data_IF_153180737902
#
_entry.id   IF_153180737902
#
_cell.length_a   1.000
_cell.length_b   1.000
_cell.length_c   1.000
_cell.angle_alpha   90.00
_cell.angle_beta   90.00
_cell.angle_gamma   90.00
#
_symmetry.space_group_name_H-M   'P 1'
#
loop_
_entity.id
_entity.type
_entity.pdbx_description
1 polymer ?
#
# COMPACT_ATOMS: atom_id res chain seq x y z
N UNK A 1 2.32 -17.18 -1.33
CA UNK A 1 2.26 -16.05 -1.00
C UNK A 1 2.69 -16.02 0.58
N UNK A 2 3.13 -14.79 1.68
CA UNK A 2 3.38 -15.07 2.83
C UNK A 2 1.46 -14.57 3.25
N UNK A 3 0.98 -15.35 3.88
CA UNK A 3 -0.24 -15.36 4.53
C UNK A 3 -0.21 -14.04 6.00
N UNK A 4 -0.49 -12.95 5.53
CA UNK A 4 -0.95 -12.41 7.00
C UNK A 4 -1.32 -13.44 8.13
N UNK A 5 -0.64 -12.93 9.47
CA UNK A 5 -1.57 -13.55 10.59
C UNK A 5 -1.10 -12.43 11.87
N UNK A 6 -2.47 -12.70 12.36
CA UNK A 6 -2.85 -12.32 13.82
C UNK A 6 -2.09 -12.21 14.51
N UNK A 7 -2.15 -11.92 16.14
CA UNK A 7 -0.74 -12.26 17.19
C UNK A 7 -1.17 -13.79 17.66
N UNK A 8 -2.71 -13.98 17.13
CA UNK A 8 -3.34 -15.69 17.68
C UNK A 8 -2.56 -16.48 16.38
N UNK A 9 -1.85 -16.48 15.89
CA UNK A 9 -1.33 -16.97 14.43
C UNK A 9 -2.55 -17.37 13.66
N UNK A 10 -3.65 -16.72 13.13
CA UNK A 10 -4.50 -16.96 13.11
C UNK A 10 -4.69 -15.74 11.16
N UNK A 11 -4.97 -16.60 9.95
CA UNK A 11 -4.84 -15.69 8.89
C UNK A 11 -5.78 -14.42 9.09
N UNK A 12 -5.52 -13.89 8.68
CA UNK A 12 -6.06 -12.46 8.44
C UNK A 12 -5.84 -11.70 7.07
N UNK A 13 -6.92 -10.81 7.01
CA UNK A 13 -6.79 -9.72 5.48
C UNK A 13 -5.55 -8.69 6.08
N UNK A 14 -5.37 -8.10 4.61
CA UNK A 14 -4.40 -6.96 5.33
C UNK A 14 -5.68 -5.63 4.29
N UNK A 15 -6.08 -4.34 5.35
CA UNK A 15 -6.95 -3.09 5.00
C UNK A 15 -6.32 -2.84 3.88
N UNK A 16 -7.66 -2.71 3.38
CA UNK A 16 -8.03 -2.09 1.50
C UNK A 16 -7.49 -0.58 2.04
N UNK A 17 -7.07 -0.33 1.00
CA UNK A 17 -7.19 1.30 0.51
C UNK A 17 -8.58 1.75 0.19
N UNK A 18 -9.25 2.89 0.50
CA UNK A 18 -9.89 3.76 -0.44
C UNK A 18 -9.23 4.07 -1.92
N UNK A 19 -10.37 3.99 -2.40
CA UNK A 19 -10.15 4.54 -3.97
C UNK A 19 -9.24 6.14 -3.97
N UNK A 20 -9.82 6.41 -2.87
CA UNK A 20 -9.34 8.27 -2.57
C UNK A 20 -7.51 8.09 -1.98
N UNK A 21 -7.82 6.90 -1.14
CA UNK A 21 -5.95 6.68 -0.50
C UNK A 21 -5.00 6.69 -1.63
N UNK A 22 -5.54 5.75 -2.26
CA UNK A 22 -5.16 4.93 -3.56
C UNK A 22 -4.44 6.04 -4.66
N UNK A 23 -5.72 7.33 -5.40
CA UNK A 23 -5.53 7.89 -5.94
C UNK A 23 -4.69 9.19 -5.09
N UNK A 24 -4.48 9.53 -4.05
CA UNK A 24 -3.32 10.39 -3.65
C UNK A 24 -1.98 9.53 -3.38
N UNK A 25 -1.83 8.28 -2.89
CA UNK A 25 -0.78 7.77 -3.25
C UNK A 25 0.06 7.37 -4.52
N UNK A 26 -0.94 7.21 -5.63
CA UNK A 26 -0.35 7.25 -7.11
C UNK A 26 0.06 8.72 -7.05
N UNK A 27 -0.46 9.68 -7.21
CA UNK A 27 0.07 11.04 -6.96
C UNK A 27 1.44 11.22 -6.90
N UNK A 28 1.84 10.39 -5.52
CA UNK A 28 2.78 10.66 -4.92
C UNK A 28 2.86 11.98 -4.34
N UNK A 29 2.12 12.69 -3.84
CA UNK A 29 2.17 14.32 -3.57
C UNK A 29 2.11 13.96 -2.17
N UNK A 30 3.19 13.99 -0.83
CA UNK A 30 2.80 13.97 0.15
C UNK A 30 2.38 14.86 1.35
N UNK A 31 1.98 16.28 0.43
CA UNK A 31 0.96 17.70 1.34
C UNK A 31 -0.31 16.94 1.22
N UNK A 32 -0.91 16.49 0.30
CA UNK A 32 -2.15 16.13 -0.18
C UNK A 32 -2.74 15.12 0.82
N UNK A 33 -1.69 14.61 1.18
CA UNK A 33 -2.26 13.16 2.23
C UNK A 33 -2.46 13.84 3.88
N UNK A 34 -4.02 14.03 3.98
CA UNK A 34 -4.01 14.74 5.42
C UNK A 34 -4.21 13.49 6.47
N UNK A 35 -4.80 12.59 6.47
CA UNK A 35 -4.30 11.17 6.89
C UNK A 35 -3.29 10.41 7.22
N UNK A 36 -2.76 11.10 8.62
CA UNK A 36 -1.29 10.72 9.38
C UNK A 36 -0.92 9.07 9.30
N UNK A 37 -2.20 8.20 9.31
CA UNK A 37 -1.87 6.79 9.26
C UNK A 37 -1.39 6.30 7.96
N UNK A 38 -1.95 6.49 6.78
CA UNK A 38 -1.57 6.64 5.66
C UNK A 38 -0.08 6.94 4.94
N UNK A 39 0.15 8.50 5.33
CA UNK A 39 1.56 9.04 5.70
C UNK A 39 3.04 8.30 6.22
N UNK A 40 2.45 7.77 6.89
CA UNK A 40 3.48 6.72 7.93
C UNK A 40 3.28 5.42 6.92
N UNK A 41 2.17 5.18 6.64
CA UNK A 41 2.01 3.35 5.72
C UNK A 41 3.19 3.86 5.00
N UNK A 42 2.68 5.01 3.72
CA UNK A 42 3.60 5.27 2.73
C UNK A 42 4.90 5.19 2.82
N UNK A 43 5.27 6.48 3.92
CA UNK A 43 6.80 6.21 4.41
C UNK A 43 7.56 4.75 4.49
N UNK A 44 6.84 3.77 4.78
CA UNK A 44 7.16 2.52 5.04
C UNK A 44 7.40 1.46 3.43
N UNK A 45 6.54 1.87 2.45
CA UNK A 45 6.28 1.42 1.41
C UNK A 45 7.08 2.03 0.68
N UNK A 46 7.33 3.54 0.02
CA UNK A 46 7.81 4.50 -1.06
C UNK A 46 9.02 3.97 -1.34
N UNK A 47 9.74 3.35 -0.61
CA UNK A 47 10.89 2.97 -1.41
C UNK A 47 11.01 1.50 -2.50
N UNK A 48 9.90 0.82 -2.00
CA UNK A 48 9.94 0.14 -2.77
C UNK A 48 8.68 0.29 -3.97
N UNK A 49 7.74 1.49 -3.66
CA UNK A 49 7.17 1.44 -4.51
C UNK A 49 7.66 2.46 -5.77
N UNK A 50 8.58 3.48 -5.17
CA UNK A 50 9.51 4.27 -6.22
C UNK A 50 10.42 2.92 -6.91
N UNK A 51 11.19 2.01 -6.48
CA UNK A 51 11.99 0.98 -7.15
C UNK A 51 11.09 0.10 -8.35
N UNK A 52 9.31 0.36 -7.97
CA UNK A 52 8.60 -0.63 -9.07
C UNK A 52 8.19 0.45 -9.78
N UNK A 53 8.02 1.39 -9.74
CA UNK A 53 7.63 2.73 -10.78
C UNK A 53 8.89 3.16 -11.54
N UNK A 54 10.33 3.18 -11.12
CA UNK A 54 11.31 3.41 -11.88
C UNK A 54 11.49 1.90 -12.90
N UNK A 55 11.16 1.17 -12.50
CA UNK A 55 11.49 -0.36 -12.65
C UNK A 55 10.42 -0.56 -14.36
N UNK A 56 9.17 -0.49 -14.00
CA UNK A 56 8.06 -0.50 -14.66
C UNK A 56 7.63 0.50 -16.19
N UNK A 57 8.59 2.06 -15.55
CA UNK A 57 8.99 3.25 -16.33
C UNK A 57 10.51 2.63 -17.42
N UNK A 58 11.15 2.12 -16.78
CA UNK A 58 12.34 1.06 -18.05
C UNK A 58 11.49 0.73 -18.75
N UNK A 59 10.78 -0.77 -17.84
CA UNK A 59 10.53 -1.97 -19.00
C UNK A 59 9.70 -0.77 -19.91
N UNK A 60 8.29 -0.15 -19.80
CA UNK A 60 7.68 0.27 -20.62
C UNK A 60 8.55 1.22 -21.52
N UNK A 61 9.31 1.85 -21.05
CA UNK A 61 10.39 2.78 -22.49
C UNK A 61 10.93 1.69 -23.24
N UNK A 62 11.45 0.49 -22.93
CA UNK A 62 12.48 -0.54 -23.48
C UNK A 62 11.00 -1.16 -24.28
N UNK A 63 9.84 -1.45 -24.23
CA UNK A 63 9.26 -1.65 -24.97
C UNK A 63 8.19 -0.65 -26.23
N UNK A 64 8.10 0.53 -25.61
CA UNK A 64 7.79 1.43 -26.58
C UNK A 64 9.06 1.79 -27.42
N UNK A 65 10.27 1.66 -26.94
CA UNK A 65 11.27 1.96 -28.11
C UNK A 65 11.50 0.86 -29.09
N UNK A 66 11.68 -0.30 -28.52
CA UNK A 66 11.60 -1.65 -29.57
C UNK A 66 10.22 -1.64 -30.43
N UNK A 67 9.27 -1.25 -30.16
CA UNK A 67 7.97 -1.16 -30.92
C UNK A 67 7.83 0.16 -32.16
N UNK A 68 8.32 1.11 -31.23
CA UNK A 68 8.85 2.43 -32.29
C UNK A 68 9.91 2.34 -33.59
N UNK A 69 11.02 1.24 -33.09
CA UNK A 69 11.85 0.96 -33.78
C UNK A 69 11.29 -0.01 -35.08
N UNK A 70 10.16 -1.16 -34.56
CA UNK A 70 9.53 -2.21 -36.13
C UNK A 70 8.49 -1.24 -36.67
N UNK A 71 8.02 0.00 -36.19
CA UNK A 71 6.93 0.47 -36.58
C UNK A 71 7.61 1.82 -37.70
N UNK A 72 8.87 2.41 -37.60
CA UNK A 72 9.43 2.44 -38.59
C UNK A 72 9.28 2.70 -39.89
N UNK A 73 9.57 1.38 -40.19
CA UNK A 73 9.71 0.89 -41.61
C UNK A 73 8.27 0.21 -41.94
N UNK A 74 7.67 1.58 -42.07
CA UNK A 74 5.60 1.00 -41.94
C UNK A 74 5.30 2.74 -42.33
N UNK A 75 4.73 2.65 -43.09
CA UNK A 75 3.73 4.10 -43.67
C UNK A 75 3.01 4.33 -42.60
N UNK A 76 3.14 4.30 -41.12
CA UNK A 76 2.63 5.41 -40.12
C UNK A 76 3.08 6.90 -40.23
N UNK A 77 2.19 7.84 -39.74
CA UNK A 77 2.41 9.23 -39.66
C UNK A 77 3.41 8.93 -38.53
N UNK A 78 4.31 10.04 -38.44
CA UNK A 78 5.75 10.27 -37.21
C UNK A 78 4.91 10.47 -36.00
N UNK A 79 4.27 11.20 -35.65
CA UNK A 79 2.88 11.39 -34.62
C UNK A 79 2.62 9.75 -33.76
N UNK A 80 1.98 9.33 -34.77
CA UNK A 80 1.30 7.79 -34.15
C UNK A 80 2.42 6.77 -33.92
N UNK A 81 3.49 7.02 -34.78
CA UNK A 81 4.32 5.67 -33.72
C UNK A 81 5.13 6.53 -32.60
N UNK A 82 4.91 7.95 -32.18
CA UNK A 82 5.59 8.21 -30.95
C UNK A 82 4.27 7.62 -30.11
N UNK A 83 3.20 8.43 -30.12
CA UNK A 83 2.20 8.28 -29.05
C UNK A 83 1.97 6.88 -28.69
N UNK A 84 1.75 6.08 -29.26
CA UNK A 84 1.47 5.05 -29.23
C UNK A 84 2.50 4.40 -27.77
N UNK A 85 3.51 3.77 -28.56
CA UNK A 85 4.80 3.34 -27.28
C UNK A 85 4.68 4.32 -26.30
N UNK A 86 4.38 6.02 -25.85
CA UNK A 86 4.02 6.39 -24.82
C UNK A 86 3.28 6.26 -23.85
N UNK A 87 1.87 6.33 -24.46
CA UNK A 87 0.64 5.95 -23.89
C UNK A 87 1.06 4.58 -23.38
N UNK A 88 1.13 3.26 -24.08
CA UNK A 88 1.62 1.59 -23.68
C UNK A 88 2.48 1.85 -22.21
N UNK A 89 3.21 2.47 -22.53
CA UNK A 89 4.42 2.82 -21.38
C UNK A 89 3.99 2.93 -19.57
N UNK A 90 3.07 4.02 -19.89
CA UNK A 90 2.29 4.80 -18.53
C UNK A 90 1.46 3.79 -17.90
N UNK A 91 0.44 2.94 -18.93
CA UNK A 91 -0.34 1.88 -18.83
C UNK A 91 0.16 0.39 -18.22
N UNK A 92 1.34 0.14 -18.61
CA UNK A 92 2.22 -0.98 -18.10
C UNK A 92 2.65 -0.50 -16.69
N UNK A 93 3.31 1.10 -16.95
CA UNK A 93 3.63 0.91 -15.75
C UNK A 93 3.02 1.31 -14.31
N UNK A 94 1.46 1.99 -14.87
CA UNK A 94 0.59 2.19 -14.10
C UNK A 94 -0.14 0.62 -13.86
N UNK A 95 -0.02 -0.32 -14.97
CA UNK A 95 -0.87 -1.66 -13.95
C UNK A 95 -0.31 -2.72 -12.93
N UNK A 96 1.70 -2.61 -13.11
CA UNK A 96 2.53 -2.90 -12.69
C UNK A 96 2.76 -2.53 -11.55
N UNK A 97 2.33 -1.39 -11.18
CA UNK A 97 2.50 -1.03 -9.78
C UNK A 97 1.19 -1.19 -9.28
N UNK A 98 -0.15 -0.83 -9.47
CA UNK A 98 -1.49 -1.32 -8.84
C UNK A 98 -1.09 -2.89 -8.14
N UNK A 99 -0.63 -3.62 -9.64
CA UNK A 99 -0.87 -5.23 -9.15
C UNK A 99 0.28 -5.74 -7.92
N UNK A 100 1.71 -4.77 -8.38
CA UNK A 100 2.99 -5.32 -6.87
C UNK A 100 2.39 -4.23 -6.01
N UNK A 101 1.45 -3.09 -5.93
CA UNK A 101 1.36 -2.47 -4.57
C UNK A 101 0.66 -3.46 -3.34
N UNK A 102 -0.62 -4.54 -3.97
CA UNK A 102 -0.87 -5.50 -2.87
C UNK A 102 0.15 -6.09 -2.60
N UNK A 103 1.34 -6.73 -3.22
CA UNK A 103 2.21 -7.43 -3.26
C UNK A 103 3.31 -6.85 -1.96
N UNK A 104 3.72 -5.39 -2.37
CA UNK A 104 4.42 -5.17 -1.21
C UNK A 104 3.73 -4.44 0.22
N UNK A 105 2.58 -5.07 0.17
CA UNK A 105 1.79 -4.17 1.73
C UNK A 105 1.77 -5.72 2.14
N UNK A 106 1.36 -7.01 1.44
CA UNK A 106 2.01 -8.25 1.90
C UNK A 106 3.09 -8.04 2.53
N UNK A 107 4.14 -8.09 2.17
CA UNK A 107 5.45 -8.54 2.56
C UNK A 107 5.76 -7.50 3.57
N UNK A 108 5.09 -6.26 3.82
CA UNK A 108 5.54 -5.23 4.80
C UNK A 108 4.28 -4.87 5.60
N UNK A 109 3.55 -6.25 5.60
CA UNK A 109 2.41 -6.25 6.69
C UNK A 109 2.92 -6.12 7.85
N UNK A 110 3.66 -6.74 8.84
CA UNK A 110 4.05 -6.15 9.86
C UNK A 110 4.67 -4.72 10.37
N UNK A 111 5.24 -4.55 9.30
CA UNK A 111 4.82 -2.63 9.61
C UNK A 111 4.05 -1.95 9.56
N UNK A 112 3.20 -2.14 8.56
CA UNK A 112 2.11 -1.79 8.57
C UNK A 112 1.15 -1.77 9.43
N UNK A 113 1.08 -3.29 10.06
CA UNK A 113 0.34 -3.69 10.93
C UNK A 113 0.77 -2.78 12.35
N UNK A 114 2.10 -2.53 12.87
CA UNK A 114 2.51 -2.28 13.63
C UNK A 114 1.86 -0.49 14.02
N UNK A 115 2.07 0.48 12.56
CA UNK A 115 1.44 1.51 12.34
C UNK A 115 0.02 1.25 12.62
N UNK A 116 -0.86 0.87 12.20
CA UNK A 116 -1.89 0.97 12.54
C UNK A 116 -2.43 -0.01 13.84
N UNK A 117 -1.26 -0.44 14.31
CA UNK A 117 -1.49 -0.87 15.87
C UNK A 117 -1.59 0.29 16.85
N UNK A 118 -0.60 1.07 16.57
CA UNK A 118 -0.31 2.38 17.59
C UNK A 118 -1.10 3.80 16.96
N UNK A 119 -1.85 3.78 16.54
CA UNK A 119 -2.66 4.57 15.94
C UNK A 119 -4.64 3.93 16.87
N UNK A 120 -4.23 2.48 17.69
CA UNK A 120 -5.65 1.95 17.80
C UNK A 120 -6.54 1.57 16.57
N UNK A 121 -5.83 1.06 15.75
CA UNK A 121 -6.69 0.87 14.18
C UNK A 121 -6.24 -0.83 13.86
N UNK A 122 -7.34 -1.43 13.82
CA UNK A 122 -6.92 -2.74 12.87
C UNK A 122 -6.22 -2.98 12.08
N UNK A 123 -5.46 -3.88 11.82
CA UNK A 123 -4.21 -3.66 10.21
C UNK A 123 -4.98 -4.48 9.08
N UNK A 124 -6.36 -5.34 9.57
CA UNK A 124 -7.08 -6.11 8.80
C UNK A 124 -8.06 -5.52 8.00
N UNK A 125 -8.89 -4.77 8.97
CA UNK A 125 -10.04 -4.00 8.02
C UNK A 125 -10.15 -2.64 8.93
N UNK A 126 -8.88 -1.89 9.14
CA UNK A 126 -9.03 -0.43 9.78
C UNK A 126 -9.97 -0.04 10.35
N UNK A 127 -10.94 -1.18 11.70
CA UNK A 127 -11.73 -0.82 12.90
C UNK A 127 -10.73 -0.68 13.84
N UNK A 128 -11.39 0.59 14.19
CA UNK A 128 -11.21 1.13 15.76
C UNK A 128 -10.89 -0.18 17.25
N UNK A 129 -9.91 -0.18 17.27
CA UNK A 129 -9.53 -1.14 18.63
C UNK A 129 -9.50 -0.67 19.87
N UNK A 130 -9.68 0.89 20.15
CA UNK A 130 -9.60 1.51 21.44
C UNK A 130 -10.99 1.52 22.12
N UNK A 131 -10.30 1.55 23.50
CA UNK A 131 -12.24 0.60 24.65
C UNK A 131 -12.10 -0.75 23.94
N UNK A 132 -11.44 -1.50 23.57
CA UNK A 132 -12.14 -2.55 23.48
C UNK A 132 -11.45 -3.84 24.98
N UNK A 133 -12.45 -4.26 25.58
CA UNK A 133 -11.60 -5.32 26.21
C UNK A 133 -10.85 -6.77 25.94
N UNK A 134 -9.40 -6.76 26.91
CA UNK A 134 -8.75 -7.62 26.47
C UNK A 134 -9.30 -8.54 26.60
N UNK A 135 -8.77 -9.69 26.15
CA UNK A 135 -9.18 -10.92 26.49
C UNK A 135 -8.34 -12.16 27.63
N UNK A 136 -8.39 -12.72 28.19
CA UNK A 136 -7.56 -13.84 28.73
C UNK A 136 -5.90 -14.17 28.32
N UNK A 137 -6.17 -13.95 26.87
CA UNK A 137 -4.90 -14.34 26.12
C UNK A 137 -4.00 -13.09 25.83
N UNK A 138 -4.47 -12.03 26.71
CA UNK A 138 -4.12 -10.37 26.79
C UNK A 138 -3.75 -10.20 25.07
N UNK A 139 -5.09 -10.91 24.19
CA UNK A 139 -5.25 -9.96 22.82
C UNK A 139 -6.64 -9.39 22.83
N UNK A 140 -6.23 -8.09 22.27
CA UNK A 140 -7.93 -7.43 21.98
C UNK A 140 -8.49 -8.05 20.42
N UNK A 141 -9.53 -8.77 20.49
CA UNK A 141 -9.91 -9.49 19.29
C UNK A 141 -11.33 -8.09 18.44
N UNK A 142 -10.85 -8.18 17.60
CA UNK A 142 -11.66 -6.82 16.10
C UNK A 142 -12.98 -7.50 16.55
N UNK A 143 -14.02 -6.83 16.55
CA UNK A 143 -15.50 -7.08 16.33
C UNK A 143 -16.15 -7.31 14.65
N UNK A 144 -15.23 -6.65 13.91
CA UNK A 144 -15.69 -6.90 12.64
C UNK A 144 -14.89 -7.79 11.85
N UNK A 145 -13.69 -8.96 12.15
CA UNK A 145 -13.11 -9.66 11.45
C UNK A 145 -12.44 -10.31 11.98
N UNK A 146 -12.79 -10.60 13.42
CA UNK A 146 -12.20 -11.39 14.49
C UNK A 146 -10.74 -11.45 14.65
N UNK A 147 -9.73 -10.96 13.85
CA UNK A 147 -8.58 -10.92 14.28
C UNK A 147 -8.22 -10.35 15.50
N UNK A 148 -7.32 -11.14 15.97
CA UNK A 148 -7.16 -10.63 17.16
C UNK A 148 -5.65 -10.04 17.17
N UNK A 149 -5.40 -8.91 18.36
CA UNK A 149 -4.16 -8.35 18.32
C UNK A 149 -3.20 -8.03 20.00
N UNK A 150 -2.54 -8.14 20.19
CA UNK A 150 -2.22 -7.86 21.33
C UNK A 150 -2.13 -6.93 22.19
N UNK A 151 -2.85 -6.50 23.28
CA UNK A 151 -2.61 -5.31 23.70
C UNK A 151 -1.54 -4.11 23.87
N UNK A 152 -0.65 -5.42 23.95
CA UNK A 152 0.90 -4.17 24.42
C UNK A 152 0.83 -3.49 22.92
N UNK A 153 0.41 -3.76 21.57
CA UNK A 153 1.37 -3.24 20.32
C UNK A 153 -0.39 -2.33 20.17
N UNK A 154 -1.51 -2.27 20.59
CA UNK A 154 -2.66 -1.62 20.49
C UNK A 154 -1.93 -0.14 20.78
N UNK A 155 -2.22 0.96 20.70
CA UNK A 155 -2.16 2.06 21.60
C UNK A 155 -3.56 2.25 22.30
N UNK A 156 -3.40 2.63 23.66
CA UNK A 156 -4.50 3.27 24.73
C UNK A 156 -4.61 4.20 24.58
N UNK A 157 -5.98 4.38 24.64
CA UNK A 157 -6.43 6.37 25.06
C UNK A 157 -6.16 7.23 26.06
N UNK A 158 -5.77 6.27 27.07
CA UNK A 158 -5.14 6.85 28.26
C UNK A 158 -4.01 7.63 28.36
N UNK A 159 -2.89 7.57 27.34
CA UNK A 159 -1.47 7.43 27.30
C UNK A 159 -1.33 9.11 26.86
N UNK A 160 -2.50 9.79 26.64
CA UNK A 160 -2.47 11.50 26.27
C UNK A 160 -2.09 12.49 27.31
N UNK A 161 -1.77 11.75 28.56
CA UNK A 161 -1.23 12.64 29.53
C UNK A 161 0.21 12.23 30.42
N UNK A 162 0.88 12.85 29.54
CA UNK A 162 2.32 12.81 30.54
C UNK A 162 3.64 12.45 29.20
N UNK A 163 3.82 14.40 29.30
CA UNK A 163 5.46 14.54 29.28
C UNK A 163 5.20 16.05 29.13
N UNK A 164 5.32 17.29 29.55
CA UNK A 164 5.37 18.08 29.50
C UNK A 164 7.14 18.68 29.75
#
# INVERSE_FOLDING_TARGET
MPTPLDDRRKPCGVARLTNRQLAWRAIGIKSLTKDKIIKQEQQATINTEVLIALVGGVLGWALASFTGIVLLGQKGTLLWNLIIPFCSSIVVSTLLWFGLLGWVRLRKFDRIAQIHLTHGICPSCAYQLDDLTTQDDGCVVCPECNAAWKQSRVRRADETVTHA
#
